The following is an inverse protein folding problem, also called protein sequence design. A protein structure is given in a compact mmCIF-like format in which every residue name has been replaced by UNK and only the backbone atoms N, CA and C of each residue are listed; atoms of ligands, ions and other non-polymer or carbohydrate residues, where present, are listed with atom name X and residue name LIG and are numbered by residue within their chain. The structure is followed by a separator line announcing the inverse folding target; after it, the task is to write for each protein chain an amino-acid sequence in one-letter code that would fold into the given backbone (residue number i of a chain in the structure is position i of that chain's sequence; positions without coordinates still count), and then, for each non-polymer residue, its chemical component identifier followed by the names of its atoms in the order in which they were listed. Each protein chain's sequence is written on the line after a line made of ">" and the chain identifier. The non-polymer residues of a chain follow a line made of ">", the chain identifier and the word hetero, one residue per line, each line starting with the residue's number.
data_IF_415424597604
#
_entry.id   IF_415424597604
#
_cell.length_a   1.000
_cell.length_b   1.000
_cell.length_c   1.000
_cell.angle_alpha   90.00
_cell.angle_beta   90.00
_cell.angle_gamma   90.00
#
_symmetry.space_group_name_H-M   'P 1'
#
loop_
_entity.id
_entity.type
_entity.pdbx_description
1 polymer ?
#
# COMPACT_ATOMS: atom_id res chain seq x y z
N UNK A 1 16.27 -52.77 36.83
CA UNK A 1 15.62 -51.76 37.73
C UNK A 1 16.53 -50.46 38.38
N UNK A 2 16.09 -49.30 38.25
CA UNK A 2 16.04 -48.22 38.19
C UNK A 2 16.67 -46.99 36.82
N UNK A 3 16.36 -46.05 36.30
CA UNK A 3 15.25 -45.07 36.86
C UNK A 3 14.70 -44.18 36.14
N UNK A 4 13.27 -44.03 35.70
CA UNK A 4 12.63 -42.77 35.17
C UNK A 4 13.32 -41.48 35.62
N UNK A 5 13.95 -40.92 34.69
CA UNK A 5 14.01 -39.57 34.84
C UNK A 5 13.36 -39.17 33.59
N UNK A 6 11.86 -38.60 33.17
CA UNK A 6 10.70 -37.88 32.56
C UNK A 6 11.59 -36.64 32.84
N UNK A 7 12.27 -35.94 31.60
CA UNK A 7 13.20 -34.25 32.02
C UNK A 7 11.51 -33.83 31.23
N UNK A 8 10.62 -33.07 32.32
CA UNK A 8 9.57 -32.35 31.21
C UNK A 8 10.63 -30.82 30.88
N UNK A 9 10.49 -30.60 29.71
CA UNK A 9 10.52 -29.42 28.99
C UNK A 9 8.93 -28.58 28.95
N UNK A 10 8.82 -28.23 30.58
CA UNK A 10 7.76 -27.14 30.50
C UNK A 10 8.95 -25.86 29.88
N UNK A 11 8.30 -24.46 29.79
CA UNK A 11 8.53 -23.68 29.58
C UNK A 11 9.67 -22.94 28.38
N UNK A 12 8.97 -22.92 27.51
CA UNK A 12 8.93 -21.94 26.65
C UNK A 12 7.47 -21.56 25.61
N UNK A 13 6.41 -20.95 26.33
CA UNK A 13 5.50 -20.37 25.86
C UNK A 13 6.24 -18.66 25.68
N UNK A 14 7.21 -18.51 24.56
CA UNK A 14 7.22 -17.30 24.37
C UNK A 14 5.89 -16.36 23.19
N UNK A 15 5.63 -15.91 24.85
CA UNK A 15 4.04 -15.19 24.79
C UNK A 15 5.11 -13.75 24.02
N UNK A 16 4.70 -13.94 22.46
CA UNK A 16 5.37 -12.55 21.78
C UNK A 16 3.83 -11.65 21.42
N UNK A 17 4.02 -11.46 22.83
CA UNK A 17 2.77 -10.19 22.82
C UNK A 17 4.07 -9.44 22.04
N UNK A 18 4.15 -9.08 21.16
CA UNK A 18 5.00 -8.01 20.47
C UNK A 18 3.66 -6.73 21.22
N UNK A 19 4.84 -5.73 21.78
CA UNK A 19 3.97 -4.71 22.18
C UNK A 19 3.76 -3.96 20.61
N UNK A 20 2.34 -3.87 20.96
CA UNK A 20 1.80 -3.41 19.20
C UNK A 20 2.13 -1.85 20.04
N UNK A 21 3.62 -1.63 18.85
CA UNK A 21 3.45 -0.53 19.12
C UNK A 21 2.37 0.37 18.75
N UNK A 22 1.87 1.64 19.69
CA UNK A 22 0.40 1.93 19.61
C UNK A 22 0.70 3.38 17.97
N UNK A 23 0.35 2.45 17.09
CA UNK A 23 0.79 2.78 15.64
C UNK A 23 -0.11 3.92 15.21
N UNK A 24 -1.51 3.80 15.92
CA UNK A 24 -2.69 4.70 15.76
C UNK A 24 -1.69 6.13 16.15
N UNK A 25 -1.11 6.27 17.18
CA UNK A 25 0.05 7.52 17.47
C UNK A 25 0.80 8.17 16.38
N UNK A 26 0.82 7.08 15.51
CA UNK A 26 1.72 7.70 14.21
C UNK A 26 1.09 7.41 12.64
N UNK A 27 -0.09 7.14 12.67
CA UNK A 27 -0.91 7.32 11.38
C UNK A 27 -1.54 8.75 11.58
N UNK A 28 -2.21 9.46 10.38
CA UNK A 28 -2.97 10.43 10.28
C UNK A 28 -4.29 9.97 10.16
N UNK A 29 -5.75 9.93 10.91
CA UNK A 29 -6.79 10.04 10.29
C UNK A 29 -6.96 10.69 8.77
N UNK A 30 -7.32 9.90 7.83
CA UNK A 30 -7.79 10.47 6.47
C UNK A 30 -8.90 11.42 6.65
N UNK A 31 -10.02 10.74 7.04
CA UNK A 31 -10.94 12.14 7.48
C UNK A 31 -11.06 13.33 8.35
N UNK A 32 -10.31 12.97 9.13
CA UNK A 32 -10.36 14.23 10.32
C UNK A 32 -8.63 15.13 10.39
N UNK A 33 -7.77 14.46 9.06
CA UNK A 33 -6.74 14.93 8.83
C UNK A 33 -5.72 15.34 10.84
N UNK A 34 -6.53 14.57 11.77
CA UNK A 34 -5.40 14.37 12.91
C UNK A 34 -5.23 12.70 13.17
N UNK A 35 -4.49 12.77 14.21
CA UNK A 35 -3.70 11.64 14.88
C UNK A 35 -5.08 10.51 15.35
N UNK A 36 -5.18 9.52 15.01
CA UNK A 36 -6.14 8.75 15.76
C UNK A 36 -6.56 8.99 17.13
N UNK A 37 -8.01 9.29 17.28
CA UNK A 37 -8.17 9.22 19.03
C UNK A 37 -8.28 8.01 19.50
N UNK A 38 -8.53 6.94 19.08
CA UNK A 38 -7.47 5.45 19.90
C UNK A 38 -7.56 4.41 18.68
N UNK A 39 -6.46 3.25 19.63
CA UNK A 39 -6.19 1.61 18.72
C UNK A 39 -7.70 1.70 18.00
N UNK A 40 -8.87 1.61 18.81
CA UNK A 40 -10.20 1.34 17.99
C UNK A 40 -10.25 1.77 16.81
N UNK A 41 -10.59 3.16 17.07
CA UNK A 41 -10.71 4.10 15.81
C UNK A 41 -9.90 3.68 14.62
N UNK A 42 -8.54 3.24 15.00
CA UNK A 42 -7.11 3.27 13.73
C UNK A 42 -7.52 1.60 13.50
N UNK A 43 -8.11 0.58 14.22
CA UNK A 43 -8.24 -0.70 13.64
C UNK A 43 -9.56 -0.86 12.75
N UNK A 44 -10.52 0.14 13.31
CA UNK A 44 -11.91 0.28 12.38
C UNK A 44 -11.29 0.92 11.35
N UNK A 45 -10.73 1.60 10.82
CA UNK A 45 -10.16 2.55 9.65
C UNK A 45 -9.55 1.37 8.81
N UNK A 46 -8.70 0.73 9.85
CA UNK A 46 -7.75 -0.08 8.58
C UNK A 46 -8.50 -1.21 8.61
N UNK A 47 -9.33 -1.66 9.02
CA UNK A 47 -10.43 -2.86 9.15
C UNK A 47 -11.62 -2.88 7.45
N UNK A 48 -12.19 -1.57 7.82
CA UNK A 48 -12.71 -0.70 6.39
C UNK A 48 -12.10 -0.51 5.64
N UNK A 49 -10.66 -0.27 4.83
CA UNK A 49 -9.74 -0.45 3.87
C UNK A 49 -9.36 -1.65 3.50
N UNK A 50 -9.33 -2.95 4.30
CA UNK A 50 -9.33 -4.50 3.92
C UNK A 50 -10.38 -4.83 3.12
N UNK A 51 -11.42 -4.47 3.83
CA UNK A 51 -12.71 -4.87 2.96
C UNK A 51 -12.79 -4.58 1.78
N UNK A 52 -12.37 -3.33 1.32
CA UNK A 52 -12.01 -2.66 -0.12
C UNK A 52 -10.87 -3.60 -1.30
N UNK A 53 -10.01 -4.45 -0.53
CA UNK A 53 -8.99 -5.27 -1.25
C UNK A 53 -9.73 -5.62 -2.55
N UNK A 54 -9.07 -5.26 -3.56
CA UNK A 54 -9.43 -6.02 -4.88
C UNK A 54 -8.56 -7.28 -5.26
N UNK A 55 -9.44 -8.47 -6.23
CA UNK A 55 -8.87 -9.27 -5.97
C UNK A 55 -7.30 -9.19 -6.76
N UNK A 56 -6.62 -10.20 -5.75
CA UNK A 56 -5.27 -10.09 -5.73
C UNK A 56 -4.93 -10.88 -7.24
N UNK A 57 -3.33 -10.25 -8.28
CA UNK A 57 -3.44 -10.04 -9.81
C UNK A 57 -2.98 -11.58 -9.59
N UNK A 58 -2.44 -12.20 -8.75
CA UNK A 58 -1.32 -13.40 -8.58
C UNK A 58 0.22 -12.62 -8.57
N UNK A 59 1.28 -13.43 -7.89
CA UNK A 59 2.37 -13.34 -7.58
C UNK A 59 3.53 -12.82 -8.85
N UNK A 60 2.88 -13.14 -10.01
CA UNK A 60 3.80 -13.33 -10.88
C UNK A 60 3.43 -11.67 -11.59
N UNK A 61 1.97 -11.34 -11.90
CA UNK A 61 1.89 -10.16 -12.13
C UNK A 61 2.45 -8.85 -11.47
N UNK A 62 2.40 -9.32 -10.03
CA UNK A 62 3.14 -8.47 -8.87
C UNK A 62 4.37 -8.27 -9.13
N UNK A 63 5.11 -8.86 -9.61
CA UNK A 63 6.81 -8.84 -9.58
C UNK A 63 6.58 -8.18 -10.92
N UNK A 64 6.00 -8.26 -11.92
CA UNK A 64 6.14 -7.41 -12.90
C UNK A 64 5.84 -6.08 -12.54
N UNK A 65 4.88 -5.73 -11.77
CA UNK A 65 3.84 -4.56 -11.43
C UNK A 65 5.41 -3.70 -11.20
N UNK A 66 6.54 -4.24 -9.75
CA UNK A 66 7.26 -3.70 -8.85
C UNK A 66 8.52 -3.67 -10.15
N UNK A 67 8.47 -4.64 -11.37
CA UNK A 67 9.55 -4.20 -12.37
C UNK A 67 9.09 -2.71 -13.38
N UNK A 68 8.08 -2.82 -13.61
CA UNK A 68 7.47 -1.65 -13.72
C UNK A 68 7.61 -0.18 -12.96
N UNK A 69 7.05 -0.36 -11.63
CA UNK A 69 7.42 0.92 -10.63
C UNK A 69 8.67 0.81 -10.77
N UNK A 70 9.52 0.25 -10.69
CA UNK A 70 11.81 0.82 -10.36
C UNK A 70 11.91 0.93 -11.47
N UNK A 71 11.36 0.47 -13.07
CA UNK A 71 11.75 1.08 -13.96
C UNK A 71 11.27 3.01 -13.82
N UNK A 72 10.19 3.15 -13.69
CA UNK A 72 9.18 4.68 -13.40
C UNK A 72 9.71 5.50 -12.22
N UNK A 73 10.12 4.62 -11.41
CA UNK A 73 10.51 5.92 -10.18
C UNK A 73 10.98 6.95 -10.11
N UNK A 74 12.50 7.01 -10.90
CA UNK A 74 13.05 7.97 -10.95
C UNK A 74 12.69 9.14 -12.10
N UNK A 75 11.47 8.77 -12.21
CA UNK A 75 10.55 9.93 -13.27
C UNK A 75 9.33 10.26 -12.57
N UNK A 76 8.94 9.36 -11.79
CA UNK A 76 7.97 9.66 -10.46
C UNK A 76 8.46 10.62 -9.25
N UNK A 77 9.40 10.40 -8.39
CA UNK A 77 9.96 11.11 -7.86
C UNK A 77 10.76 12.75 -8.52
N UNK A 78 10.49 12.92 -9.75
CA UNK A 78 10.77 14.26 -10.12
C UNK A 78 9.38 14.78 -10.59
N UNK A 79 8.41 14.45 -10.25
CA UNK A 79 6.97 15.28 -10.45
C UNK A 79 6.68 15.90 -8.79
N UNK A 80 6.76 17.17 -8.96
CA UNK A 80 6.21 18.12 -8.18
C UNK A 80 5.12 17.84 -7.20
N UNK A 81 3.86 17.54 -7.81
CA UNK A 81 2.83 17.22 -7.20
C UNK A 81 2.66 15.43 -7.26
N UNK A 82 2.91 15.08 -5.62
CA UNK A 82 2.88 13.78 -5.06
C UNK A 82 1.74 13.13 -5.83
N UNK A 83 -0.15 13.51 -5.68
CA UNK A 83 -0.73 13.31 -6.82
C UNK A 83 -0.63 12.47 -8.25
N UNK A 84 0.23 13.55 -8.55
CA UNK A 84 0.79 13.14 -10.14
C UNK A 84 1.63 12.07 -10.01
N UNK A 85 2.17 12.47 -9.29
CA UNK A 85 4.00 10.76 -9.28
C UNK A 85 2.68 9.29 -9.16
N UNK A 86 1.77 9.35 -8.22
CA UNK A 86 0.56 8.55 -7.93
C UNK A 86 -0.22 7.97 -9.16
N UNK A 87 -0.94 8.69 -9.96
CA UNK A 87 -1.32 9.26 -11.73
C UNK A 87 -0.64 8.46 -12.01
N UNK A 88 0.60 8.97 -12.16
CA UNK A 88 1.84 8.13 -13.05
C UNK A 88 2.04 6.79 -13.36
N UNK A 89 2.21 6.54 -12.14
CA UNK A 89 2.77 5.35 -11.77
C UNK A 89 1.43 4.18 -11.93
N UNK A 90 0.29 4.21 -11.43
CA UNK A 90 -0.65 3.60 -11.85
C UNK A 90 -1.46 3.63 -13.54
N UNK A 91 -1.14 4.47 -13.91
CA UNK A 91 -0.99 4.48 -15.65
C UNK A 91 -0.22 3.89 -16.51
N UNK A 92 0.89 3.67 -15.91
CA UNK A 92 2.71 2.87 -16.00
C UNK A 92 2.27 1.48 -15.97
N UNK A 93 1.76 1.12 -14.91
CA UNK A 93 1.38 -0.16 -14.60
C UNK A 93 0.39 -0.67 -15.10
N UNK A 94 -0.72 -0.31 -15.66
CA UNK A 94 -2.08 -0.41 -16.37
C UNK A 94 -1.32 -0.64 -17.53
N UNK A 95 -0.96 0.24 -18.40
CA UNK A 95 -0.18 0.37 -19.93
C UNK A 95 0.06 -0.89 -19.94
N UNK A 96 1.22 -1.30 -19.16
CA UNK A 96 1.84 -2.43 -19.20
C UNK A 96 1.71 -3.94 -19.08
N UNK A 97 0.60 -3.89 -18.18
CA UNK A 97 0.24 -4.90 -17.20
C UNK A 97 -1.92 -4.89 -17.83
N UNK A 98 -2.26 -4.55 -16.74
CA UNK A 98 -3.64 -3.98 -16.72
C UNK A 98 -4.29 -3.10 -15.65
N UNK A 99 -5.41 -2.72 -15.84
CA UNK A 99 -6.23 -2.20 -14.38
C UNK A 99 -6.06 -2.55 -13.31
N UNK A 100 -6.43 -3.99 -13.25
CA UNK A 100 -6.75 -4.69 -12.34
C UNK A 100 -5.90 -4.67 -11.38
N UNK A 101 -4.33 -5.04 -11.56
CA UNK A 101 -3.21 -4.97 -11.44
C UNK A 101 -2.66 -3.35 -10.77
N UNK A 102 -2.73 -2.78 -11.34
CA UNK A 102 -2.74 -1.53 -11.12
C UNK A 102 -3.44 -0.56 -10.04
N UNK A 103 -4.85 -1.18 -9.92
CA UNK A 103 -5.61 -1.26 -8.37
C UNK A 103 -5.29 -1.74 -6.94
N UNK A 104 -5.11 -3.03 -7.35
CA UNK A 104 -4.33 -4.28 -6.39
C UNK A 104 -3.45 -3.47 -5.88
N UNK A 105 -2.41 -2.57 -6.99
CA UNK A 105 -1.25 -2.25 -6.50
C UNK A 105 -1.25 -0.69 -5.61
N UNK A 106 -2.66 -0.53 -6.13
CA UNK A 106 -2.87 1.29 -4.84
C UNK A 106 -3.05 0.98 -3.75
N UNK A 107 -4.41 -0.45 -3.66
CA UNK A 107 -4.53 -0.42 -2.37
C UNK A 107 -3.44 -0.94 -1.61
N UNK A 108 -2.51 -1.71 -1.92
CA UNK A 108 -1.94 -2.52 -1.51
C UNK A 108 -0.61 -1.88 -0.73
N UNK A 109 -0.47 -0.60 -1.78
CA UNK A 109 0.44 0.60 -0.95
C UNK A 109 0.05 0.81 0.36
N UNK A 110 -1.70 1.59 0.13
CA UNK A 110 -2.23 1.93 1.18
C UNK A 110 -2.59 1.19 2.22
N UNK A 111 -2.70 -0.01 2.29
CA UNK A 111 -2.97 -1.29 3.43
C UNK A 111 -1.35 -1.35 3.86
N UNK A 112 -0.27 -1.30 3.43
CA UNK A 112 1.36 -1.03 3.78
C UNK A 112 0.93 0.34 4.81
N UNK A 113 1.18 1.33 4.17
CA UNK A 113 0.81 2.72 4.48
C UNK A 113 0.31 2.89 6.03
N UNK A 114 -0.82 2.54 5.68
CA UNK A 114 -1.57 2.39 7.38
C UNK A 114 -1.28 1.30 8.02
N UNK A 115 -0.37 0.45 8.12
CA UNK A 115 0.35 -0.32 8.96
C UNK A 115 1.50 -0.64 9.29
N UNK A 116 2.36 0.27 8.48
CA UNK A 116 3.75 0.47 8.92
C UNK A 116 4.91 1.12 9.52
N UNK A 117 3.07 2.22 10.81
CA UNK A 117 3.53 2.65 11.63
C UNK A 117 4.72 3.97 11.73
N UNK A 118 4.68 4.48 10.49
CA UNK A 118 5.90 5.44 10.33
C UNK A 118 5.69 6.60 10.01
N UNK A 119 5.76 7.73 10.84
CA UNK A 119 4.97 8.92 10.13
C UNK A 119 5.70 10.22 8.77
N UNK A 120 6.61 9.48 8.59
CA UNK A 120 7.15 10.10 7.28
C UNK A 120 6.02 8.99 5.80
N UNK A 121 5.58 8.37 6.30
CA UNK A 121 3.93 7.51 5.19
C UNK A 121 2.49 7.78 6.32
N UNK A 122 2.06 7.29 5.40
CA UNK A 122 0.79 7.92 5.92
C UNK A 122 -0.20 7.54 4.76
N UNK A 123 -1.56 6.81 4.74
CA UNK A 123 -2.63 6.24 4.86
C UNK A 123 -3.35 7.69 4.03
N UNK A 124 -3.49 7.81 2.53
CA UNK A 124 -4.16 8.56 2.07
C UNK A 124 -4.99 7.99 0.74
N UNK A 125 -6.38 8.31 1.29
CA UNK A 125 -7.38 8.06 0.49
C UNK A 125 -6.90 8.73 -1.24
N UNK A 126 -6.88 10.19 -1.23
CA UNK A 126 -6.04 10.78 -2.57
C UNK A 126 -4.89 10.29 -3.13
N UNK A 127 -4.25 9.45 -2.67
CA UNK A 127 -3.17 8.97 -3.41
C UNK A 127 -3.62 7.62 -3.91
N UNK A 128 -4.63 6.48 -3.31
CA UNK A 128 -5.22 5.45 -3.87
C UNK A 128 -6.08 6.09 -5.23
N UNK A 129 -6.64 7.00 -4.88
CA UNK A 129 -7.75 7.75 -6.08
C UNK A 129 -7.01 8.14 -7.26
N UNK A 130 -5.96 8.74 -6.86
CA UNK A 130 -4.68 9.34 -8.20
C UNK A 130 -4.32 8.23 -8.95
N UNK A 131 -3.91 6.76 -8.25
CA UNK A 131 -3.34 6.19 -8.80
C UNK A 131 -4.27 5.19 -9.57
N UNK A 132 -5.78 4.90 -9.42
CA UNK A 132 -6.70 4.36 -9.89
C UNK A 132 -7.23 5.32 -11.26
N UNK A 133 -7.45 6.65 -11.10
CA UNK A 133 -7.49 7.22 -12.32
C UNK A 133 -6.72 7.17 -13.16
N UNK A 134 -5.28 6.98 -12.67
CA UNK A 134 -3.91 7.19 -13.51
C UNK A 134 -4.08 5.86 -13.99
N UNK A 135 -4.61 4.11 -13.29
CA UNK A 135 -4.54 3.30 -14.03
C UNK A 135 -5.88 3.20 -15.13
N UNK A 136 -7.03 4.05 -15.02
CA UNK A 136 -8.12 4.09 -15.90
C UNK A 136 -7.40 4.67 -17.70
N UNK A 137 -6.89 5.72 -17.14
CA UNK A 137 -6.17 6.76 -18.22
C UNK A 137 -5.14 5.44 -18.84
N UNK A 138 -4.59 4.47 -18.33
CA UNK A 138 -3.56 3.42 -18.99
C UNK A 138 -3.74 2.68 -19.73
N UNK A 139 -5.11 2.53 -19.63
CA UNK A 139 -6.32 1.53 -20.63
C UNK A 139 -5.99 2.08 -22.04
N UNK A 140 -6.06 2.80 -22.04
CA UNK A 140 -6.21 3.77 -23.33
C UNK A 140 -4.64 4.67 -24.07
N UNK A 141 -3.54 4.70 -23.30
CA UNK A 141 -2.38 5.68 -23.25
C UNK A 141 -1.66 4.63 -24.26
N UNK A 142 -0.87 5.38 -25.29
CA UNK A 142 -0.26 4.16 -26.13
C UNK A 142 1.24 4.58 -25.30
N UNK A 143 1.64 5.17 -24.93
CA UNK A 143 3.39 5.39 -24.50
C UNK A 143 3.60 5.95 -22.69
N UNK A 144 4.44 5.95 -22.45
CA UNK A 144 4.62 6.53 -21.17
C UNK A 144 4.50 8.20 -21.36
N UNK A 145 4.95 8.71 -22.20
CA UNK A 145 4.50 10.03 -22.99
C UNK A 145 3.16 10.60 -22.64
N UNK A 146 2.43 9.59 -23.30
CA UNK A 146 0.87 9.81 -22.97
C UNK A 146 0.57 9.52 -21.77
N UNK A 147 0.53 8.90 -20.49
CA UNK A 147 0.50 8.95 -19.33
C UNK A 147 1.06 9.98 -18.44
N UNK A 148 2.50 10.51 -18.34
CA UNK A 148 2.95 12.03 -18.52
C UNK A 148 2.33 12.70 -18.02
N UNK A 149 1.54 12.89 -20.03
CA UNK A 149 1.18 13.97 -20.18
C UNK A 149 -0.65 14.14 -19.46
N UNK A 150 -1.27 13.04 -19.94
CA UNK A 150 -2.78 12.97 -19.14
C UNK A 150 -2.40 13.24 -17.51
N UNK A 151 -1.43 12.56 -17.06
CA UNK A 151 -1.36 12.95 -15.29
C UNK A 151 -1.29 14.31 -15.11
N UNK A 152 -0.26 14.91 -15.92
CA UNK A 152 0.36 16.45 -15.71
C UNK A 152 -1.21 17.14 -15.76
N UNK A 153 -1.89 17.07 -16.91
CA UNK A 153 -2.79 17.71 -16.83
C UNK A 153 -4.54 17.81 -15.60
N UNK A 154 -4.41 16.40 -15.63
CA UNK A 154 -5.14 16.42 -14.45
C UNK A 154 -4.70 16.42 -13.11
N UNK A 155 -3.22 16.56 -12.54
CA UNK A 155 -3.26 17.43 -11.61
C UNK A 155 -1.88 17.93 -11.52
#
# INVERSE_FOLDING_TARGET
>A
MAKIFLSIFLSLAATSALAAEDCYLHEINPETKKIFASQEEYNSAAMEWKYREPQSPGFIALARAYAVYSKEKAVAEKMTRDKRAHCYVGCRISQELDYRTAEYVAWYKEEKDIKDCNKGTHFEHADFDATVEGAQMGQSQVDAAGCLQSCTQKY
#
